data_IF_181376403167
#
_entry.id   IF_181376403167
#
_cell.length_a   1.000
_cell.length_b   1.000
_cell.length_c   1.000
_cell.angle_alpha   90.00
_cell.angle_beta   90.00
_cell.angle_gamma   90.00
#
_symmetry.space_group_name_H-M   'P 1'
#
loop_
_entity.id
_entity.type
_entity.pdbx_description
1 polymer ?
#
# COMPACT_ATOMS: atom_id res chain seq x y z
N UNK A 1 -54.04 40.49 -36.14
CA UNK A 1 -53.60 38.75 -36.28
C UNK A 1 -52.25 38.76 -35.29
N UNK A 2 -52.03 38.05 -33.96
CA UNK A 2 -51.04 38.30 -33.33
C UNK A 2 -49.84 37.87 -33.75
N UNK A 3 -48.74 38.18 -32.91
CA UNK A 3 -47.50 37.27 -32.55
C UNK A 3 -46.96 37.89 -31.32
N UNK A 4 -47.22 37.52 -30.21
CA UNK A 4 -46.57 38.23 -28.94
C UNK A 4 -44.78 37.15 -29.15
N UNK A 5 -43.63 37.77 -29.28
CA UNK A 5 -42.74 37.42 -29.18
C UNK A 5 -42.08 37.50 -27.53
N UNK A 6 -42.25 35.94 -27.08
CA UNK A 6 -41.56 35.76 -25.52
C UNK A 6 -39.82 35.66 -25.74
N UNK A 7 -39.67 36.31 -25.11
CA UNK A 7 -37.60 35.96 -24.80
C UNK A 7 -37.83 35.26 -23.90
N UNK A 8 -37.76 34.17 -24.12
CA UNK A 8 -37.03 32.97 -22.60
C UNK A 8 -35.86 33.38 -22.03
N UNK A 9 -35.62 33.72 -21.02
CA UNK A 9 -34.03 33.94 -20.55
C UNK A 9 -33.96 32.89 -19.72
N UNK A 10 -33.43 31.62 -20.52
CA UNK A 10 -32.95 30.92 -20.07
C UNK A 10 -31.29 30.62 -19.07
N UNK A 11 -32.06 30.64 -17.95
CA UNK A 11 -30.69 30.89 -16.80
C UNK A 11 -29.88 29.67 -17.27
N UNK A 12 -28.51 29.42 -17.47
CA UNK A 12 -27.59 28.99 -17.45
C UNK A 12 -27.27 28.38 -16.22
N UNK A 13 -27.27 27.13 -15.46
CA UNK A 13 -26.78 26.82 -14.19
C UNK A 13 -25.72 25.86 -14.80
N UNK A 14 -24.67 25.83 -14.51
CA UNK A 14 -23.35 25.35 -14.78
C UNK A 14 -23.09 25.12 -13.35
N UNK A 15 -23.44 23.95 -13.11
CA UNK A 15 -23.13 22.93 -12.12
C UNK A 15 -21.42 22.68 -12.28
N UNK A 16 -20.76 23.32 -11.53
CA UNK A 16 -19.36 22.96 -10.91
C UNK A 16 -19.40 21.94 -10.38
N UNK A 17 -19.46 20.56 -10.65
CA UNK A 17 -18.52 19.30 -10.20
C UNK A 17 -17.24 19.48 -9.34
N UNK A 18 -17.51 19.94 -8.00
CA UNK A 18 -16.06 19.46 -7.62
C UNK A 18 -15.40 18.13 -7.72
N UNK A 19 -15.04 18.09 -8.36
CA UNK A 19 -14.02 16.94 -8.50
C UNK A 19 -13.42 16.66 -7.14
N UNK A 20 -13.54 15.93 -6.14
CA UNK A 20 -12.66 15.81 -4.92
C UNK A 20 -11.40 14.69 -5.76
N UNK A 21 -10.75 15.78 -5.89
CA UNK A 21 -8.73 15.06 -5.80
C UNK A 21 -9.07 14.01 -4.61
N UNK A 22 -8.88 12.57 -5.02
CA UNK A 22 -8.35 12.21 -3.86
C UNK A 22 -7.31 11.84 -4.07
N UNK A 23 -5.97 12.54 -3.81
CA UNK A 23 -4.72 12.72 -3.32
C UNK A 23 -4.00 11.43 -2.97
N UNK A 24 -3.70 10.12 -3.67
CA UNK A 24 -2.70 9.56 -2.82
C UNK A 24 -2.28 10.07 -2.10
N UNK A 25 -2.08 9.00 -0.79
CA UNK A 25 -1.35 9.13 0.55
C UNK A 25 0.16 8.62 0.35
N UNK A 26 0.97 9.05 -0.98
CA UNK A 26 1.69 7.79 -1.25
C UNK A 26 1.91 6.58 -1.80
N UNK A 27 2.81 5.81 -2.16
CA UNK A 27 2.94 4.55 -2.37
C UNK A 27 4.01 4.09 -2.33
N UNK A 28 3.61 2.37 -2.77
CA UNK A 28 4.62 1.00 -1.93
C UNK A 28 5.50 0.76 -3.54
N UNK A 29 6.46 0.71 -3.47
CA UNK A 29 6.60 0.36 -4.66
C UNK A 29 7.67 -1.00 -4.53
N UNK A 30 7.37 -2.35 -5.01
CA UNK A 30 7.85 -3.26 -5.07
C UNK A 30 8.62 -4.17 -6.22
N UNK A 31 9.83 -4.90 -5.52
CA UNK A 31 10.48 -4.86 -6.14
C UNK A 31 10.97 -6.17 -6.00
N UNK A 32 11.32 -7.48 -7.42
CA UNK A 32 11.81 -8.63 -7.13
C UNK A 32 13.05 -8.73 -6.88
N UNK A 33 14.45 -7.74 -7.22
CA UNK A 33 15.36 -8.15 -6.63
C UNK A 33 16.07 -6.86 -5.75
N UNK A 34 17.55 -7.16 -4.75
CA UNK A 34 17.87 -6.00 -4.16
C UNK A 34 18.56 -4.90 -4.41
N UNK A 35 17.95 -4.49 -5.86
CA UNK A 35 18.71 -3.50 -6.75
C UNK A 35 17.34 -2.09 -7.09
N UNK A 36 18.01 -1.18 -7.29
CA UNK A 36 16.89 0.00 -8.15
C UNK A 36 17.44 -0.09 -9.24
N UNK A 37 19.21 -0.43 -9.38
CA UNK A 37 18.93 0.05 -11.08
C UNK A 37 18.98 -1.68 -12.11
N UNK A 38 18.98 -2.26 -11.33
CA UNK A 38 18.57 -3.77 -11.87
C UNK A 38 17.39 -4.54 -10.77
N UNK A 39 16.01 -3.83 -11.05
CA UNK A 39 14.54 -4.09 -9.63
C UNK A 39 14.56 -5.46 -10.22
N UNK A 40 14.79 -5.99 -11.21
CA UNK A 40 13.88 -7.12 -12.06
C UNK A 40 12.65 -6.55 -12.35
N UNK A 41 11.33 -7.37 -11.83
CA UNK A 41 10.25 -7.23 -11.64
C UNK A 41 9.88 -5.77 -11.20
N UNK A 42 8.96 -5.06 -11.47
CA UNK A 42 8.72 -4.05 -9.79
C UNK A 42 7.13 -3.89 -10.18
N UNK A 43 6.09 -3.75 -8.97
CA UNK A 43 4.72 -3.62 -8.95
C UNK A 43 4.91 -1.90 -8.21
N UNK A 44 3.85 -1.18 -8.32
CA UNK A 44 3.54 0.00 -7.60
C UNK A 44 2.39 0.04 -6.80
N UNK A 45 1.42 0.32 -5.81
CA UNK A 45 0.44 0.34 -4.75
C UNK A 45 0.35 1.21 -4.17
N UNK A 46 -0.55 2.12 -4.73
CA UNK A 46 -1.10 3.41 -4.39
C UNK A 46 -1.49 2.75 -2.80
N UNK A 47 -1.31 4.19 -1.59
CA UNK A 47 -1.86 4.22 -0.45
C UNK A 47 -3.19 4.76 -0.44
N UNK A 48 -4.09 3.75 -0.25
CA UNK A 48 -5.60 4.04 0.03
C UNK A 48 -6.22 5.09 0.66
N UNK A 49 -7.07 5.73 0.62
CA UNK A 49 -7.91 6.55 1.59
C UNK A 49 -8.04 5.49 2.88
N UNK A 50 -8.72 4.61 2.73
CA UNK A 50 -9.30 2.81 3.57
C UNK A 50 -8.68 2.04 3.56
N UNK A 51 -8.65 1.41 4.61
CA UNK A 51 -7.94 -0.35 4.77
C UNK A 51 -8.09 -0.91 3.30
N UNK A 52 -7.50 -1.40 2.57
CA UNK A 52 -7.45 -2.28 1.55
C UNK A 52 -6.52 -3.49 1.65
N UNK A 53 -6.73 -4.20 0.89
CA UNK A 53 -5.93 -5.46 0.83
C UNK A 53 -5.70 -5.71 -0.82
N UNK A 54 -4.92 -5.94 -1.45
CA UNK A 54 -4.09 -6.24 -2.34
C UNK A 54 -3.86 -7.39 -2.85
N UNK A 55 -4.46 -8.63 -3.50
CA UNK A 55 -3.64 -9.80 -4.05
C UNK A 55 -3.49 -9.31 -4.99
N UNK A 56 -2.30 -10.26 -4.92
CA UNK A 56 -1.03 -9.73 -5.87
C UNK A 56 -1.30 -10.11 -7.45
N UNK A 57 -1.92 -11.34 -7.86
CA UNK A 57 -2.78 -11.79 -8.69
C UNK A 57 -3.62 -10.90 -9.47
N UNK A 58 -4.68 -10.83 -8.89
CA UNK A 58 -5.33 -10.01 -9.44
C UNK A 58 -5.49 -8.07 -9.65
N UNK A 59 -4.46 -7.67 -8.90
CA UNK A 59 -4.44 -6.30 -8.97
C UNK A 59 -3.14 -6.03 -9.86
N UNK A 60 -2.57 -6.67 -11.15
CA UNK A 60 -1.54 -6.32 -12.00
C UNK A 60 -0.37 -5.66 -11.68
N UNK A 61 -0.21 -6.79 -10.22
CA UNK A 61 1.44 -7.22 -9.91
C UNK A 61 1.33 -8.84 -10.21
N UNK A 62 2.85 -9.70 -10.05
CA UNK A 62 3.18 -10.82 -10.27
C UNK A 62 2.76 -11.60 -8.88
N UNK A 63 2.25 -12.75 -8.46
CA UNK A 63 2.07 -13.29 -7.60
C UNK A 63 3.35 -13.86 -7.52
N UNK A 64 4.12 -14.11 -5.93
CA UNK A 64 5.18 -14.98 -5.70
C UNK A 64 6.34 -14.14 -6.29
N UNK A 65 6.84 -12.89 -6.24
CA UNK A 65 7.72 -12.22 -7.71
C UNK A 65 8.67 -11.57 -6.11
N UNK A 66 8.08 -10.74 -5.55
CA UNK A 66 8.80 -9.33 -4.59
C UNK A 66 9.49 -9.51 -3.87
N UNK A 67 10.52 -9.17 -3.17
CA UNK A 67 11.03 -9.64 -2.18
C UNK A 67 11.71 -8.55 -1.49
N UNK A 68 11.49 -7.29 -2.13
CA UNK A 68 11.85 -5.66 -1.54
C UNK A 68 10.66 -4.90 -1.58
N UNK A 69 10.81 -3.96 -1.26
CA UNK A 69 10.16 -2.54 -1.47
C UNK A 69 10.58 -1.22 -0.86
N UNK A 70 10.10 -0.37 -1.50
CA UNK A 70 10.38 0.96 -1.33
C UNK A 70 9.15 2.06 -0.55
N UNK A 71 8.67 2.98 0.13
CA UNK A 71 8.11 3.56 0.35
C UNK A 71 8.40 5.20 -0.11
N UNK A 72 7.62 5.50 -0.73
CA UNK A 72 7.58 7.04 -1.32
C UNK A 72 6.12 8.06 -0.79
N UNK A 73 6.71 8.55 -0.44
CA UNK A 73 5.88 10.00 0.16
C UNK A 73 4.81 9.21 0.79
N UNK A 74 4.52 8.64 1.94
CA UNK A 74 3.69 7.92 2.58
C UNK A 74 3.64 8.13 4.10
N UNK A 75 2.70 9.05 4.32
CA UNK A 75 2.17 9.94 5.58
C UNK A 75 2.38 8.51 7.10
N UNK A 76 2.69 9.45 8.01
CA UNK A 76 2.82 8.71 9.10
C UNK A 76 1.74 7.67 9.48
N UNK A 77 1.85 7.08 10.64
CA UNK A 77 0.97 6.14 11.20
C UNK A 77 0.88 4.69 10.31
N UNK A 78 0.73 4.77 9.07
CA UNK A 78 -0.09 4.01 7.96
C UNK A 78 0.94 2.51 8.40
N UNK A 79 0.04 1.65 8.36
CA UNK A 79 0.51 -0.02 8.70
C UNK A 79 0.45 -0.54 7.54
N UNK A 80 1.52 -1.29 7.44
CA UNK A 80 1.54 -2.65 5.72
C UNK A 80 1.60 -3.21 6.18
N UNK A 81 1.47 -4.42 5.76
CA UNK A 81 1.51 -6.20 5.99
C UNK A 81 1.56 -6.61 4.54
N UNK A 82 2.85 -7.41 4.30
CA UNK A 82 3.03 -8.39 3.40
C UNK A 82 3.03 -9.60 4.22
N UNK A 83 2.10 -10.53 3.16
CA UNK A 83 1.89 -11.60 3.45
C UNK A 83 1.97 -13.08 1.99
N UNK A 84 1.94 -14.23 2.66
CA UNK A 84 2.19 -15.21 1.66
C UNK A 84 0.90 -15.94 1.14
N UNK A 85 -0.05 -15.56 1.25
CA UNK A 85 -1.26 -16.47 1.32
C UNK A 85 -2.01 -15.34 -0.07
N UNK A 86 -2.20 -16.05 -0.91
CA UNK A 86 -3.62 -15.96 -2.75
C UNK A 86 -5.20 -15.31 -1.17
N UNK A 87 -5.84 -14.79 -1.68
CA UNK A 87 -7.08 -14.53 -1.51
C UNK A 87 -7.03 -13.58 0.25
N UNK A 88 -6.06 -12.90 -0.05
CA UNK A 88 -5.50 -11.94 1.57
C UNK A 88 -6.39 -12.31 2.36
N UNK A 89 -6.21 -13.70 3.39
CA UNK A 89 -6.49 -14.22 4.46
C UNK A 89 -6.58 -13.40 5.64
N UNK A 90 -7.26 -13.10 6.43
CA UNK A 90 -6.81 -12.06 7.59
C UNK A 90 -5.81 -12.31 8.14
N UNK A 91 -4.68 -11.41 8.28
CA UNK A 91 -3.62 -10.79 9.06
C UNK A 91 -3.98 -11.40 10.58
N UNK A 92 -2.74 -10.93 11.91
CA UNK A 92 -2.66 -11.13 13.38
C UNK A 92 -3.37 -12.07 13.60
N UNK A 93 -4.13 -12.36 15.14
CA UNK A 93 -4.38 -13.25 15.65
C UNK A 93 -5.01 -14.18 15.22
N UNK A 94 -5.69 -14.17 13.56
CA UNK A 94 -6.37 -14.99 13.19
C UNK A 94 -5.67 -15.67 11.72
N UNK A 95 -4.39 -15.12 11.74
CA UNK A 95 -3.24 -15.88 10.54
C UNK A 95 -3.24 -17.09 10.35
N UNK A 96 -3.69 -18.24 9.19
CA UNK A 96 -3.57 -19.18 9.47
C UNK A 96 -2.64 -19.44 8.32
N UNK A 97 -2.08 -18.58 7.55
CA UNK A 97 -0.88 -18.52 6.60
C UNK A 97 0.45 -19.25 7.15
N UNK A 98 1.16 -19.31 5.46
CA UNK A 98 2.73 -19.56 5.79
C UNK A 98 3.70 -18.22 6.84
N UNK A 99 3.04 -16.98 6.00
CA UNK A 99 3.73 -16.26 6.93
C UNK A 99 3.17 -14.39 6.53
N UNK A 100 3.08 -13.64 7.70
CA UNK A 100 2.98 -12.59 7.04
C UNK A 100 3.98 -11.90 8.37
N UNK A 101 3.82 -10.13 7.87
CA UNK A 101 4.77 -9.33 8.20
C UNK A 101 4.36 -8.10 8.53
N UNK A 102 4.20 -7.32 9.42
CA UNK A 102 3.45 -5.90 9.14
C UNK A 102 5.02 -4.59 9.86
N UNK A 103 4.58 -3.39 9.36
CA UNK A 103 5.27 -2.23 9.50
C UNK A 103 4.44 -1.51 9.79
N UNK A 104 5.28 -0.29 10.14
CA UNK A 104 4.56 1.09 10.92
C UNK A 104 5.26 2.14 10.03
N UNK A 105 4.99 3.22 9.27
CA UNK A 105 4.92 4.52 9.29
C UNK A 105 5.55 5.23 10.44
N UNK A 106 6.39 6.02 11.01
CA UNK A 106 6.12 7.09 12.23
C UNK A 106 7.06 8.57 12.09
N UNK A 107 7.25 8.88 10.76
CA UNK A 107 7.46 10.21 10.20
C UNK A 107 6.77 10.41 9.00
N UNK A 108 6.07 11.69 8.91
CA UNK A 108 5.68 12.19 8.01
C UNK A 108 6.21 13.57 6.77
N UNK A 109 6.29 13.14 5.76
CA UNK A 109 6.10 12.33 4.74
C UNK A 109 7.25 10.90 4.67
N UNK A 110 7.32 9.08 4.72
CA UNK A 110 7.91 8.45 4.97
C UNK A 110 8.26 8.01 3.22
N UNK A 111 9.58 7.98 3.24
CA UNK A 111 10.63 7.79 1.98
C UNK A 111 11.75 6.81 2.21
N UNK A 112 11.79 5.70 2.03
CA UNK A 112 13.07 4.61 2.56
C UNK A 112 13.88 4.40 0.83
N UNK A 113 15.14 4.32 1.34
CA UNK A 113 15.97 3.07 0.66
C UNK A 113 15.39 1.82 0.51
N UNK A 114 15.82 1.28 -0.24
CA UNK A 114 15.21 -0.62 -0.78
C UNK A 114 15.19 -1.40 0.74
N UNK A 115 14.49 -2.14 1.12
CA UNK A 115 14.13 -2.68 2.52
C UNK A 115 13.39 -4.42 2.17
N UNK A 116 14.58 -4.88 2.53
CA UNK A 116 14.33 -6.34 1.88
C UNK A 116 13.02 -7.34 3.07
N UNK A 117 12.27 -7.66 2.33
CA UNK A 117 11.24 -8.51 3.30
C UNK A 117 12.67 -9.76 3.63
N UNK A 118 13.16 -10.67 2.97
CA UNK A 118 13.45 -11.85 3.77
C UNK A 118 14.96 -11.58 4.72
N UNK A 119 15.07 -10.68 4.32
CA UNK A 119 16.51 -10.38 5.22
C UNK A 119 16.46 -9.05 6.11
N UNK A 120 15.64 -7.87 6.05
CA UNK A 120 15.52 -7.28 7.12
C UNK A 120 13.98 -7.27 7.86
N UNK A 121 13.04 -7.73 7.24
CA UNK A 121 11.72 -7.77 7.93
C UNK A 121 11.58 -8.90 8.70
N UNK A 122 11.94 -9.89 8.17
CA UNK A 122 11.95 -11.46 8.89
C UNK A 122 12.40 -11.47 9.49
N UNK A 123 13.73 -11.03 9.79
CA UNK A 123 14.23 -11.08 10.66
C UNK A 123 14.34 -10.29 12.19
N UNK A 124 13.36 -9.36 11.96
CA UNK A 124 13.13 -8.04 12.79
C UNK A 124 12.24 -8.32 14.20
N UNK A 125 12.67 -7.65 15.07
CA UNK A 125 11.43 -7.65 16.35
C UNK A 125 10.40 -6.75 16.50
N UNK A 126 9.26 -6.79 17.47
CA UNK A 126 8.63 -6.37 17.36
C UNK A 126 9.46 -4.56 18.02
N UNK A 127 8.85 -3.34 17.16
CA UNK A 127 9.94 -1.67 17.69
C UNK A 127 10.82 -1.28 17.10
N UNK A 128 11.34 -2.49 16.50
CA UNK A 128 12.39 -2.22 15.61
C UNK A 128 12.56 -1.40 14.77
N UNK A 129 13.54 -0.42 14.99
CA UNK A 129 13.57 0.69 13.51
C UNK A 129 14.42 -0.24 12.34
N UNK A 130 13.12 -0.11 11.16
CA UNK A 130 14.47 -1.02 9.91
C UNK A 130 15.11 0.11 8.97
N UNK A 131 14.40 1.20 8.81
CA UNK A 131 14.74 2.40 8.01
C UNK A 131 13.91 3.43 8.78
N UNK A 132 14.90 4.83 8.66
CA UNK A 132 13.87 5.92 9.13
C UNK A 132 12.29 6.40 8.95
N UNK A 133 11.87 6.57 9.33
CA UNK A 133 10.26 6.71 9.32
C UNK A 133 9.80 5.36 9.10
N UNK A 134 10.26 3.84 9.19
CA UNK A 134 9.78 2.77 9.33
C UNK A 134 10.29 1.56 10.05
N UNK A 135 9.16 1.11 10.89
CA UNK A 135 8.95 0.20 12.39
C UNK A 135 8.20 -0.80 12.05
N UNK A 136 9.30 -1.73 12.52
CA UNK A 136 8.71 -2.98 12.69
C UNK A 136 7.49 -3.26 13.63
N UNK A 137 6.26 -3.94 13.15
CA UNK A 137 5.37 -4.18 13.96
C UNK A 137 4.87 -5.04 14.56
N UNK A 138 4.78 -6.64 13.54
CA UNK A 138 4.83 -7.70 14.06
C UNK A 138 4.93 -8.98 13.04
N UNK A 139 4.97 -10.17 12.93
CA UNK A 139 4.77 -10.87 12.15
C UNK A 139 5.03 -12.35 12.58
N UNK A 140 4.54 -12.90 11.37
CA UNK A 140 4.19 -14.74 11.59
C UNK A 140 4.97 -15.52 10.86
N UNK A 141 6.00 -16.47 11.01
CA UNK A 141 6.41 -17.20 9.92
C UNK A 141 6.06 -18.99 10.38
N UNK A 142 5.47 -19.61 10.01
CA UNK A 142 4.93 -20.96 10.24
C UNK A 142 6.29 -21.38 9.86
N UNK A 143 6.67 -22.71 10.57
CA UNK A 143 7.99 -23.43 10.56
C UNK A 143 9.05 -23.09 9.84
N UNK A 144 8.87 -21.72 9.71
CA UNK A 144 10.29 -21.12 8.71
C UNK A 144 10.36 -21.64 7.62
N UNK A 145 8.97 -21.07 6.76
CA UNK A 145 8.68 -21.04 5.35
C UNK A 145 9.35 -20.13 4.65
N UNK A 146 10.08 -20.45 3.79
CA UNK A 146 10.69 -19.19 2.63
C UNK A 146 9.59 -17.91 2.27
N UNK A 147 10.27 -17.21 2.87
CA UNK A 147 9.81 -15.58 2.40
C UNK A 147 10.06 -15.16 0.50
N UNK A 148 11.67 -15.25 0.29
CA UNK A 148 11.90 -14.35 -0.76
C UNK A 148 11.48 -15.43 -2.07
N UNK A 149 10.65 -14.23 -2.73
CA UNK A 149 9.52 -14.31 -3.92
C UNK A 149 8.53 -15.27 -3.47
N UNK A 150 7.79 -15.20 -2.24
CA UNK A 150 6.70 -15.25 -2.06
C UNK A 150 5.42 -14.62 -1.86
N UNK A 151 6.14 -13.45 -2.00
CA UNK A 151 4.81 -12.38 -1.65
C UNK A 151 3.38 -12.69 -2.16
N UNK A 152 2.12 -12.65 -2.04
CA UNK A 152 0.92 -12.66 -2.54
C UNK A 152 -0.29 -11.51 -2.08
N UNK A 153 0.09 -11.39 -0.84
CA UNK A 153 -0.99 -10.17 -0.54
C UNK A 153 -0.35 -8.95 0.21
N UNK A 154 -0.83 -7.83 -0.06
CA UNK A 154 -0.34 -6.07 0.89
C UNK A 154 -1.36 -5.84 1.62
N UNK A 155 -1.25 -5.83 2.81
CA UNK A 155 -2.45 -5.37 3.34
C UNK A 155 -2.13 -3.62 3.97
N UNK A 156 -3.02 -3.20 3.73
CA UNK A 156 -2.79 -1.19 3.98
C UNK A 156 -3.85 -1.10 5.12
N UNK A 157 -3.53 -0.29 6.31
CA UNK A 157 -4.68 0.42 6.53
C UNK A 157 -3.38 1.98 6.65
N UNK A 158 -4.42 3.10 6.29
CA UNK A 158 -4.25 4.74 6.27
C UNK A 158 -3.83 4.96 7.84
N UNK A 159 -2.48 5.67 7.77
CA UNK A 159 -2.70 6.40 8.63
C UNK A 159 -3.89 7.41 8.98
N UNK A 160 -4.83 7.82 10.43
CA UNK A 160 -5.34 8.95 10.87
C UNK A 160 -4.97 9.92 10.32
N UNK A 161 -5.37 10.55 9.52
CA UNK A 161 -5.19 12.18 9.24
C UNK A 161 -5.09 12.89 10.35
N UNK A 162 -3.97 14.01 10.72
CA UNK A 162 -3.82 14.53 11.61
C UNK A 162 -5.07 15.63 11.84
N UNK A 163 -5.88 15.59 12.44
CA UNK A 163 -6.79 16.30 12.77
C UNK A 163 -6.60 18.00 12.93
#
# INVERSE_FOLDING_TARGET
MNIFTKIGAGLLIVAVQAMTVVLAQGSIKLYQKGSIEDPGKTCVIAIPAAYKDYDMAYHGCDNDVYSFFTLDNVESAVRIAFGSERNCRVTGPGYTGDWYYMVKTYIDPTNTSLISLPGVVASAIPGQLLKPGVMFVEGKNKNNENVEGKLSCVYIWPGTPAS
#
